data_IF_492659017853
#
_entry.id   IF_492659017853
#
_cell.length_a   1.000
_cell.length_b   1.000
_cell.length_c   1.000
_cell.angle_alpha   90.00
_cell.angle_beta   90.00
_cell.angle_gamma   90.00
#
_symmetry.space_group_name_H-M   'P 1'
#
loop_
_entity.id
_entity.type
_entity.pdbx_description
1 polymer ?
#
# COMPACT_ATOMS: atom_id res chain seq x y z
N UNK A 1 -0.57 1.58 -13.55
CA UNK A 1 -1.73 0.89 -12.43
C UNK A 1 -2.99 0.89 -13.23
N UNK A 2 -3.03 1.63 -14.04
CA UNK A 2 -4.41 1.29 -14.68
C UNK A 2 -4.50 -0.06 -15.82
N UNK A 3 -3.60 0.17 -16.28
CA UNK A 3 -3.28 -0.70 -17.60
C UNK A 3 -2.70 -2.06 -17.34
N UNK A 4 -1.70 -2.27 -15.39
CA UNK A 4 -1.42 -3.69 -15.46
C UNK A 4 -2.10 -4.53 -14.66
N UNK A 5 -1.27 -5.87 -15.27
CA UNK A 5 -2.06 -7.02 -14.96
C UNK A 5 -1.85 -7.82 -13.43
N UNK A 6 -0.79 -7.48 -12.68
CA UNK A 6 -0.05 -7.85 -11.47
C UNK A 6 0.92 -6.35 -11.23
N UNK A 7 0.65 -6.14 -9.87
CA UNK A 7 1.43 -5.08 -9.00
C UNK A 7 2.11 -5.78 -7.96
N UNK A 8 3.08 -5.75 -8.09
CA UNK A 8 4.05 -6.36 -6.97
C UNK A 8 5.01 -5.07 -5.96
N UNK A 9 4.52 -5.18 -5.01
CA UNK A 9 5.45 -3.87 -4.12
C UNK A 9 5.66 -4.32 -2.74
N UNK A 10 6.75 -3.61 -2.90
CA UNK A 10 7.64 -4.18 -1.38
C UNK A 10 8.03 -2.66 -0.48
N UNK A 11 7.41 -2.43 0.77
CA UNK A 11 7.04 -1.30 1.33
C UNK A 11 7.86 -1.75 2.94
N UNK A 12 8.55 -0.36 3.12
CA UNK A 12 9.29 -0.61 4.64
C UNK A 12 8.64 0.74 5.28
N UNK A 13 8.11 1.38 5.34
CA UNK A 13 8.15 2.64 6.10
C UNK A 13 6.33 2.90 6.36
N UNK A 14 5.75 2.30 5.47
CA UNK A 14 4.10 2.54 5.48
C UNK A 14 3.75 1.45 4.90
N UNK A 15 2.44 0.84 5.27
CA UNK A 15 1.24 0.17 4.28
C UNK A 15 1.23 0.09 3.12
N UNK A 16 1.86 -0.34 2.07
CA UNK A 16 1.32 0.11 0.49
C UNK A 16 0.32 0.59 0.23
N UNK A 17 0.22 2.14 -0.67
CA UNK A 17 -1.09 2.82 -0.49
C UNK A 17 -2.11 2.51 -0.90
N UNK A 18 -2.53 1.32 -1.97
CA UNK A 18 -3.35 0.52 -2.45
C UNK A 18 -4.21 -0.19 -1.54
N UNK A 19 -3.44 -0.56 0.07
CA UNK A 19 -4.31 -1.57 0.76
C UNK A 19 -4.80 -0.44 2.20
N UNK A 20 -4.39 0.57 1.95
CA UNK A 20 -4.35 1.79 3.27
C UNK A 20 -5.74 2.30 3.16
N UNK A 21 -6.66 2.26 4.35
CA UNK A 21 -7.58 2.76 4.92
C UNK A 21 -7.30 4.22 4.74
N UNK A 22 -9.01 5.07 4.45
CA UNK A 22 -8.44 6.46 4.37
C UNK A 22 -7.74 7.85 5.39
N UNK A 23 -8.35 6.89 6.60
CA UNK A 23 -7.51 7.50 7.88
C UNK A 23 -6.52 7.42 7.87
N UNK A 24 -5.55 6.28 7.43
CA UNK A 24 -4.13 6.01 7.62
C UNK A 24 -3.46 6.80 6.42
N UNK A 25 -4.13 6.74 5.12
CA UNK A 25 -3.67 7.39 3.95
C UNK A 25 -3.72 9.30 4.09
N UNK A 26 -4.45 9.63 5.30
CA UNK A 26 -4.68 10.90 5.57
C UNK A 26 -3.08 11.02 6.32
N UNK A 27 -2.85 9.98 7.75
CA UNK A 27 -1.97 10.67 8.54
C UNK A 27 -0.62 10.33 7.99
N UNK A 28 -0.82 9.62 6.65
CA UNK A 28 0.70 9.24 6.26
C UNK A 28 1.20 10.83 5.15
N UNK A 29 -0.11 11.22 4.65
CA UNK A 29 0.00 12.59 4.17
C UNK A 29 0.38 13.79 4.52
N UNK A 30 0.13 13.68 5.91
CA UNK A 30 0.28 14.53 6.94
C UNK A 30 1.69 14.79 7.32
N UNK A 31 2.29 13.34 7.80
CA UNK A 31 3.61 12.96 8.09
C UNK A 31 4.63 13.92 7.20
N UNK A 32 4.39 13.22 6.02
CA UNK A 32 5.18 14.22 4.80
C UNK A 32 5.21 15.54 3.89
N UNK A 33 4.06 15.79 4.93
CA UNK A 33 3.74 17.14 4.11
C UNK A 33 3.02 18.65 5.66
N UNK A 34 4.28 18.62 6.26
CA UNK A 34 4.45 19.31 7.18
C UNK A 34 4.13 20.61 6.42
N UNK A 35 2.81 21.10 7.51
CA UNK A 35 2.84 23.04 6.85
C UNK A 35 2.02 23.13 5.59
N UNK A 36 1.61 21.51 4.74
CA UNK A 36 0.58 21.63 3.68
C UNK A 36 -0.94 22.18 4.23
N UNK A 37 -1.18 22.97 3.30
CA UNK A 37 -3.15 23.24 3.62
C UNK A 37 -3.82 22.43 3.80
N UNK A 38 -4.65 22.18 4.41
CA UNK A 38 -5.94 20.91 4.81
C UNK A 38 -6.47 20.67 3.34
N UNK A 39 -6.96 21.83 2.10
CA UNK A 39 -7.35 21.16 1.29
C UNK A 39 -6.10 20.16 0.12
N UNK A 40 -5.06 21.21 0.16
CA UNK A 40 -3.40 19.81 -0.18
C UNK A 40 -3.97 18.22 0.23
N UNK A 41 -3.98 17.80 1.64
CA UNK A 41 -4.00 17.45 1.76
C UNK A 41 -5.04 16.19 1.68
N UNK A 42 -6.31 17.01 1.51
CA UNK A 42 -7.61 16.48 0.84
C UNK A 42 -7.70 15.56 -0.27
N UNK A 43 -6.70 16.07 -0.94
CA UNK A 43 -6.46 16.16 -2.80
C UNK A 43 -5.57 15.58 -3.06
N UNK A 44 -3.94 15.34 -2.03
CA UNK A 44 -3.68 13.84 -2.47
C UNK A 44 -4.59 12.86 -1.54
N UNK A 45 -5.08 12.67 -0.56
CA UNK A 45 -5.98 11.25 0.02
C UNK A 45 -6.84 10.74 -1.12
N UNK A 46 -7.74 11.91 -1.78
CA UNK A 46 -8.93 11.45 -2.55
C UNK A 46 -7.85 11.11 -3.98
N UNK A 47 -6.60 11.18 -3.85
CA UNK A 47 -5.93 10.76 -5.25
C UNK A 47 -5.58 9.33 -5.20
N UNK A 48 -5.15 9.12 -3.78
CA UNK A 48 -4.67 7.67 -3.59
C UNK A 48 -5.96 7.00 -3.15
N UNK A 49 -7.23 7.15 -2.68
CA UNK A 49 -8.26 6.16 -2.02
C UNK A 49 -9.10 6.41 -4.38
N UNK A 50 -8.84 7.02 -4.85
CA UNK A 50 -9.27 6.92 -6.40
C UNK A 50 -8.60 5.64 -6.78
N UNK A 51 -7.31 5.52 -6.58
CA UNK A 51 -6.33 4.17 -6.66
C UNK A 51 -6.95 3.32 -6.58
N UNK A 52 -7.36 3.22 -5.40
CA UNK A 52 -7.56 1.85 -4.44
C UNK A 52 -8.92 1.27 -5.38
N UNK A 53 -9.71 2.16 -5.91
CA UNK A 53 -11.01 1.40 -6.86
C UNK A 53 -10.22 0.87 -7.71
N UNK A 54 -9.21 1.23 -8.48
CA UNK A 54 -8.82 0.01 -9.25
C UNK A 54 -8.65 -1.34 -9.01
N UNK A 55 -8.86 -1.89 -7.57
CA UNK A 55 -8.67 -3.01 -6.87
C UNK A 55 -10.39 -3.65 -7.09
N UNK A 56 -11.26 -3.04 -7.62
CA UNK A 56 -12.85 -3.18 -7.02
C UNK A 56 -13.60 -3.69 -8.57
N UNK A 57 -12.43 -3.67 -10.05
CA UNK A 57 -13.39 -4.18 -11.29
C UNK A 57 -12.94 -5.52 -11.81
N UNK A 58 -13.96 -6.11 -12.91
CA UNK A 58 -13.73 -7.42 -13.32
C UNK A 58 -12.08 -7.69 -14.13
N UNK A 59 -11.90 -6.25 -14.66
CA UNK A 59 -10.40 -6.38 -14.99
C UNK A 59 -8.78 -5.86 -13.81
N UNK A 60 -9.47 -5.83 -12.37
CA UNK A 60 -8.70 -5.84 -11.72
C UNK A 60 -7.23 -6.27 -11.45
N UNK A 61 -6.10 -5.93 -10.93
CA UNK A 61 -4.70 -6.48 -10.94
C UNK A 61 -4.85 -7.32 -10.37
N UNK A 62 -3.81 -7.96 -10.06
CA UNK A 62 -3.31 -9.51 -8.85
C UNK A 62 -2.17 -8.07 -7.93
N UNK A 63 -2.64 -8.44 -6.64
CA UNK A 63 -1.52 -7.17 -6.11
C UNK A 63 -0.49 -8.72 -4.96
N UNK A 64 0.49 -8.44 -5.06
CA UNK A 64 1.83 -8.72 -3.98
C UNK A 64 2.24 -8.33 -3.35
N UNK A 65 1.77 -7.75 -2.15
CA UNK A 65 2.43 -6.95 -1.03
C UNK A 65 3.16 -7.39 -0.05
N UNK A 66 4.26 -7.47 0.12
CA UNK A 66 5.23 -7.78 1.03
C UNK A 66 5.53 -6.27 2.26
N UNK A 67 5.00 -6.13 3.42
CA UNK A 67 4.90 -5.16 3.90
C UNK A 67 6.09 -5.62 5.53
N UNK A 68 6.84 -4.21 5.65
CA UNK A 68 8.20 -4.56 7.09
C UNK A 68 7.24 -4.74 7.99
N UNK A 69 7.72 -5.87 9.01
CA UNK A 69 6.90 -5.76 9.81
C UNK A 69 7.06 -4.57 11.17
N UNK A 70 7.93 -3.21 10.67
CA UNK A 70 8.38 -2.30 11.16
C UNK A 70 7.46 -1.37 11.24
N UNK A 71 6.59 -1.46 9.97
CA UNK A 71 5.33 -0.69 9.26
C UNK A 71 4.15 -0.82 9.84
N UNK A 72 4.06 -2.13 10.40
CA UNK A 72 2.95 -2.64 11.26
C UNK A 72 2.73 -1.91 12.93
N UNK A 73 3.93 -2.05 13.16
CA UNK A 73 3.93 -1.41 14.35
C UNK A 73 4.24 0.26 14.96
N UNK A 74 4.69 0.45 13.92
CA UNK A 74 4.42 2.51 13.83
C UNK A 74 3.34 2.75 14.22
N UNK A 75 3.09 3.89 15.23
CA UNK A 75 1.91 4.31 15.42
C UNK A 75 1.53 5.54 14.66
N UNK A 76 1.12 5.12 12.98
CA UNK A 76 0.42 6.34 12.10
C UNK A 76 -0.27 6.58 12.46
N UNK A 77 -0.87 7.69 12.70
CA UNK A 77 -2.61 8.55 13.26
C UNK A 77 -3.20 7.90 14.62
N UNK A 78 -2.08 7.22 15.11
CA UNK A 78 -2.46 6.75 16.74
C UNK A 78 -3.25 5.50 16.02
N UNK A 79 -3.40 4.87 17.28
CA UNK A 79 -4.09 3.52 17.83
C UNK A 79 -5.43 3.49 17.13
N UNK A 80 -5.98 4.22 17.17
CA UNK A 80 -7.76 3.84 16.17
C UNK A 80 -7.32 3.67 14.67
N UNK A 81 -6.58 4.57 14.30
CA UNK A 81 -5.97 4.16 12.76
C UNK A 81 -5.52 3.31 12.43
N UNK A 82 -4.28 2.82 13.49
CA UNK A 82 -4.04 1.59 13.08
C UNK A 82 -4.40 0.01 13.15
N UNK A 83 -5.60 0.51 14.68
CA UNK A 83 -6.32 -1.12 14.74
C UNK A 83 -7.40 -0.95 13.16
N UNK A 84 -8.24 -0.12 12.44
CA UNK A 84 -8.52 -0.21 11.14
C UNK A 84 -7.98 -0.42 10.07
N UNK A 85 -6.75 -0.11 10.43
CA UNK A 85 -5.88 0.14 8.79
C UNK A 85 -5.22 -1.76 9.21
N UNK A 86 -4.92 -2.46 10.45
CA UNK A 86 -4.82 -3.60 10.39
C UNK A 86 -5.97 -4.50 10.10
N UNK A 87 -7.25 -4.37 10.86
CA UNK A 87 -8.56 -4.94 10.25
C UNK A 87 -8.58 -4.91 8.39
N UNK A 88 -8.38 -3.99 8.19
CA UNK A 88 -8.47 -3.50 6.54
C UNK A 88 -7.71 -4.58 5.93
N UNK A 89 -6.47 -4.35 6.51
CA UNK A 89 -5.47 -5.47 5.78
C UNK A 89 -6.18 -7.08 6.19
N UNK A 90 -6.78 -7.48 7.12
CA UNK A 90 -6.95 -9.35 6.88
C UNK A 90 -8.03 -9.11 6.16
N UNK A 91 -9.35 -7.73 6.27
CA UNK A 91 -10.33 -8.16 5.05
C UNK A 91 -9.68 -8.24 3.80
N UNK A 92 -8.31 -8.16 3.14
CA UNK A 92 -8.22 -7.60 2.31
C UNK A 92 -7.75 -9.09 1.95
N UNK A 93 -6.75 -10.09 2.92
CA UNK A 93 -6.39 -11.46 2.88
C UNK A 93 -7.30 -12.22 2.14
N UNK A 94 -8.64 -11.67 2.51
CA UNK A 94 -9.62 -12.71 2.03
C UNK A 94 -9.75 -12.87 0.05
N UNK A 95 -9.72 -11.99 -0.28
CA UNK A 95 -10.06 -11.34 -1.96
C UNK A 95 -8.73 -11.98 -2.52
N UNK A 96 -9.26 -12.71 -3.25
CA UNK A 96 -8.14 -14.11 -4.09
C UNK A 96 -7.70 -13.61 -5.22
N UNK A 97 -7.37 -11.78 -5.53
CA UNK A 97 -6.56 -11.21 -6.37
C UNK A 97 -5.40 -10.55 -5.46
N UNK A 98 -5.74 -10.46 -3.83
CA UNK A 98 -4.40 -10.06 -3.21
C UNK A 98 -3.78 -11.16 -2.41
N UNK A 99 -2.16 -11.09 -2.49
CA UNK A 99 -1.52 -11.67 -1.28
C UNK A 99 -0.42 -10.85 -0.52
N UNK A 100 -1.01 -10.39 0.56
CA UNK A 100 -0.41 -9.82 1.53
C UNK A 100 1.35 -10.93 2.51
N UNK A 101 1.99 -10.27 2.13
CA UNK A 101 3.03 -11.43 3.25
C UNK A 101 3.90 -9.97 3.94
N UNK A 102 4.06 -10.60 5.45
CA UNK A 102 4.95 -9.77 6.35
C UNK A 102 6.49 -10.36 6.36
N UNK A 103 7.82 -9.30 6.37
CA UNK A 103 9.31 -9.37 6.56
C UNK A 103 9.03 -9.46 7.68
N UNK A 104 9.64 -10.09 8.54
CA UNK A 104 9.59 -10.07 9.79
C UNK A 104 10.98 -9.04 10.10
N UNK A 105 10.90 -8.49 11.33
CA UNK A 105 12.24 -7.96 11.77
C UNK A 105 13.87 -8.21 11.93
N UNK A 106 13.48 -9.90 12.29
CA UNK A 106 14.65 -10.38 12.34
C UNK A 106 15.36 -11.23 10.66
N UNK A 107 14.84 -10.98 9.71
CA UNK A 107 15.23 -11.48 8.51
C UNK A 107 16.24 -10.69 7.71
N UNK A 108 17.36 -11.54 8.52
CA UNK A 108 18.55 -10.95 7.42
C UNK A 108 18.53 -12.07 5.92
N UNK A 109 18.28 -10.97 5.19
CA UNK A 109 18.73 -12.08 4.17
C UNK A 109 17.89 -11.52 2.63
N UNK A 110 16.76 -10.87 2.55
CA UNK A 110 15.42 -10.63 1.41
C UNK A 110 16.00 -10.21 0.28
N UNK A 111 17.58 -9.79 -0.12
CA UNK A 111 18.23 -9.28 -1.07
C UNK A 111 17.11 -7.92 -1.68
N UNK A 112 16.65 -7.26 -0.30
CA UNK A 112 15.79 -6.34 -0.81
C UNK A 112 16.79 -4.93 -0.19
N UNK A 113 18.03 -4.99 0.48
CA UNK A 113 18.80 -4.11 1.29
C UNK A 113 18.40 -2.97 0.52
N UNK A 114 17.81 -2.58 -0.99
CA UNK A 114 17.51 -1.40 -1.82
C UNK A 114 17.05 -0.75 -1.74
N UNK A 115 15.33 -0.91 -0.40
CA UNK A 115 14.07 -0.40 0.36
C UNK A 115 13.06 -0.69 -0.56
N UNK A 116 12.17 0.60 -0.40
CA UNK A 116 10.87 -0.11 -1.00
C UNK A 116 11.00 -0.36 -2.63
N UNK A 117 10.02 -0.63 -2.92
CA UNK A 117 9.97 -0.56 -4.41
C UNK A 117 8.40 -1.35 -5.13
N UNK A 118 7.91 -0.96 -6.38
CA UNK A 118 6.63 -0.84 -7.03
C UNK A 118 7.11 -1.46 -8.16
N UNK A 119 6.59 -2.83 -8.81
CA UNK A 119 6.88 -3.68 -9.86
C UNK A 119 5.00 -3.08 -10.71
N UNK A 120 5.28 -3.25 -11.70
CA UNK A 120 3.90 -3.30 -12.36
C UNK A 120 3.95 -3.62 -14.10
N UNK A 121 3.29 -5.22 -13.97
CA UNK A 121 3.44 -5.89 -14.97
C UNK A 121 2.08 -5.93 -15.68
N UNK A 122 2.47 -5.85 -17.52
CA UNK A 122 1.52 -5.67 -17.94
C UNK A 122 1.29 -6.79 -18.90
N UNK A 123 -0.20 -7.47 -18.94
CA UNK A 123 -0.98 -8.30 -19.36
C UNK A 123 -0.32 -8.63 -20.91
N UNK A 124 0.01 -7.21 -21.70
CA UNK A 124 0.71 -7.33 -22.93
C UNK A 124 2.36 -7.64 -23.04
N UNK A 125 3.15 -8.44 -23.51
CA UNK A 125 4.98 -8.41 -23.52
C UNK A 125 4.69 -7.21 -24.01
N UNK A 126 5.78 -6.28 -24.05
CA UNK A 126 6.38 -5.54 -24.56
C UNK A 126 6.88 -5.67 -26.12
N UNK A 127 6.47 -5.83 -27.04
CA UNK A 127 7.10 -6.14 -28.60
C UNK A 127 8.29 -5.69 -28.45
N UNK A 128 9.41 -6.35 -28.19
CA UNK A 128 10.61 -6.35 -28.69
C UNK A 128 10.93 -7.35 -29.71
#
# INVERSE_FOLDING_TARGET
EEAAGVISCYEVQFVPGLLQTEAYARAVVELGSLAAPQREIDRRVEVRLRRQRLLQGEQAPAVYAVIDEAALHRPCGGPEVMRGQLARLLELTEHPGIEIQVMPLGFAGAGVESGTFSLLSFREPDLA
#
